data_IF_060508563818
#
_entry.id   IF_060508563818
#
_cell.length_a   1.000
_cell.length_b   1.000
_cell.length_c   1.000
_cell.angle_alpha   90.00
_cell.angle_beta   90.00
_cell.angle_gamma   90.00
#
_symmetry.space_group_name_H-M   'P 1'
#
loop_
_entity.id
_entity.type
_entity.pdbx_description
1 polymer ?
#
# COMPACT_ATOMS: atom_id res chain seq x y z
N UNK A 1 52.36 -2.44 43.65
CA UNK A 1 53.12 -3.44 42.90
C UNK A 1 52.62 -3.82 41.34
N UNK A 2 52.60 -3.03 40.28
CA UNK A 2 53.45 -3.11 38.90
C UNK A 2 53.19 -4.74 38.55
N UNK A 3 52.03 -4.89 37.06
CA UNK A 3 53.32 -4.63 35.92
C UNK A 3 52.27 -4.67 34.90
N UNK A 4 52.69 -3.94 33.72
CA UNK A 4 52.32 -4.02 32.77
C UNK A 4 52.65 -5.23 31.84
N UNK A 5 51.76 -5.39 30.89
CA UNK A 5 51.47 -6.08 28.97
C UNK A 5 51.02 -5.37 28.24
N UNK A 6 51.98 -4.87 27.21
CA UNK A 6 52.09 -4.13 26.23
C UNK A 6 51.86 -5.56 25.35
N UNK A 7 50.78 -5.83 24.24
CA UNK A 7 51.21 -6.74 22.99
C UNK A 7 50.26 -5.81 21.74
N UNK A 8 51.02 -5.38 21.17
CA UNK A 8 50.99 -5.74 19.66
C UNK A 8 50.21 -5.59 18.20
N UNK A 9 50.27 -4.83 17.35
CA UNK A 9 49.56 -4.71 16.32
C UNK A 9 50.10 -5.79 15.31
N UNK A 10 49.36 -6.07 14.81
CA UNK A 10 49.82 -6.75 13.38
C UNK A 10 48.68 -6.48 12.25
N UNK A 11 49.25 -5.49 11.60
CA UNK A 11 49.11 -5.10 10.21
C UNK A 11 48.90 -6.11 9.07
N UNK A 12 48.00 -6.60 8.10
CA UNK A 12 48.25 -7.56 6.99
C UNK A 12 47.86 -6.26 6.01
N UNK A 13 48.86 -6.54 5.14
CA UNK A 13 48.61 -4.73 4.00
C UNK A 13 48.63 -6.18 2.79
N UNK A 14 47.55 -6.14 2.15
CA UNK A 14 47.37 -6.97 0.53
C UNK A 14 47.53 -5.89 -0.41
N UNK A 15 48.38 -6.15 -1.03
CA UNK A 15 48.81 -5.21 -2.31
C UNK A 15 48.20 -5.81 -3.74
N UNK A 16 47.42 -4.57 -4.44
CA UNK A 16 46.84 -5.31 -5.52
C UNK A 16 47.93 -5.27 -6.59
N UNK A 17 48.19 -6.38 -7.39
CA UNK A 17 48.62 -6.60 -8.86
C UNK A 17 47.69 -6.30 -9.84
N UNK A 18 48.35 -5.49 -10.70
CA UNK A 18 47.68 -4.83 -11.82
C UNK A 18 48.20 -5.55 -13.02
N UNK A 19 47.98 -6.73 -13.66
CA UNK A 19 48.53 -6.88 -14.77
C UNK A 19 47.79 -6.56 -16.26
N UNK A 20 48.06 -5.60 -16.66
CA UNK A 20 47.94 -4.99 -18.03
C UNK A 20 48.82 -5.89 -19.36
N UNK A 21 48.34 -6.48 -20.41
CA UNK A 21 48.89 -7.16 -21.63
C UNK A 21 48.23 -6.90 -22.57
N UNK A 22 48.91 -6.01 -23.02
CA UNK A 22 48.56 -5.59 -25.17
C UNK A 22 48.66 -6.53 -25.90
N UNK A 23 48.47 -6.66 -26.66
CA UNK A 23 48.90 -6.76 -27.98
C UNK A 23 47.58 -7.15 -28.80
N UNK A 24 46.97 -6.78 -30.24
CA UNK A 24 47.60 -5.83 -31.16
C UNK A 24 46.94 -6.16 -32.37
N UNK A 25 46.87 -5.21 -33.01
CA UNK A 25 45.82 -5.33 -34.41
C UNK A 25 45.37 -6.00 -35.39
N UNK A 26 44.67 -6.05 -35.83
CA UNK A 26 44.66 -5.81 -37.34
C UNK A 26 43.28 -5.22 -38.25
N UNK A 27 43.45 -4.83 -39.02
CA UNK A 27 42.34 -3.89 -39.93
C UNK A 27 41.86 -4.69 -40.70
N UNK A 28 40.90 -4.99 -41.34
CA UNK A 28 40.40 -5.27 -42.48
C UNK A 28 39.26 -4.26 -43.03
N UNK A 29 39.29 -3.45 -43.54
CA UNK A 29 38.34 -2.86 -44.24
C UNK A 29 37.46 -3.55 -45.49
N UNK A 30 36.19 -3.69 -45.83
CA UNK A 30 35.14 -4.47 -46.22
C UNK A 30 34.98 -2.85 -46.74
N UNK A 31 34.97 -2.98 -47.93
CA UNK A 31 34.33 -1.89 -48.57
C UNK A 31 33.02 -2.27 -49.63
N UNK A 32 32.09 -1.97 -49.33
CA UNK A 32 30.99 -2.29 -50.03
C UNK A 32 30.19 -1.53 -50.72
N UNK A 33 30.74 -1.96 -52.26
CA UNK A 33 29.84 -0.47 -53.06
C UNK A 33 28.48 -0.79 -53.33
N UNK A 34 27.35 0.14 -53.25
CA UNK A 34 26.25 0.34 -53.46
C UNK A 34 25.36 0.69 -54.80
N UNK A 35 24.98 -0.48 -55.41
CA UNK A 35 24.81 -0.37 -56.94
C UNK A 35 22.85 -0.08 -57.01
N UNK A 36 22.67 1.72 -57.27
CA UNK A 36 21.42 1.77 -57.47
C UNK A 36 20.87 1.30 -58.91
N UNK A 37 19.67 0.32 -58.39
CA UNK A 37 18.85 0.06 -59.75
C UNK A 37 17.61 0.67 -59.69
N UNK A 38 17.50 0.95 -60.82
CA UNK A 38 16.55 2.12 -61.22
C UNK A 38 15.09 1.30 -61.07
N UNK A 39 14.13 1.68 -60.45
CA UNK A 39 12.54 0.83 -60.57
C UNK A 39 11.85 1.51 -60.89
N UNK A 40 10.86 0.92 -62.19
CA UNK A 40 10.29 0.95 -63.56
C UNK A 40 8.41 1.13 -62.55
N UNK A 41 8.62 2.49 -62.78
CA UNK A 41 7.33 2.54 -62.59
C UNK A 41 6.00 2.18 -63.40
N UNK A 42 5.30 1.20 -62.78
CA UNK A 42 4.11 0.78 -63.21
C UNK A 42 3.00 1.65 -62.30
N UNK A 43 2.09 2.34 -62.97
CA UNK A 43 0.53 2.53 -62.83
C UNK A 43 -0.36 1.43 -62.48
N UNK A 44 -0.66 1.29 -61.06
CA UNK A 44 -1.69 0.42 -61.32
C UNK A 44 -2.76 1.00 -60.55
N UNK A 45 -3.91 0.94 -60.74
CA UNK A 45 -5.07 1.60 -60.07
C UNK A 45 -5.05 1.71 -58.49
N UNK A 46 -5.81 2.96 -57.58
CA UNK A 46 -6.33 3.09 -56.86
C UNK A 46 -7.71 2.26 -56.39
N UNK A 47 -8.03 1.23 -55.51
CA UNK A 47 -8.87 0.77 -54.46
C UNK A 47 -9.09 2.63 -53.98
N UNK A 48 -10.59 2.77 -54.02
CA UNK A 48 -11.42 3.87 -52.96
C UNK A 48 -11.67 3.35 -52.28
N UNK A 49 -10.77 2.55 -51.21
CA UNK A 49 -11.44 2.28 -49.94
C UNK A 49 -11.48 3.54 -48.89
N UNK A 50 -12.38 4.28 -47.96
CA UNK A 50 -12.21 4.87 -47.23
C UNK A 50 -12.31 3.87 -45.73
N UNK A 51 -11.19 3.80 -45.14
CA UNK A 51 -10.55 3.24 -43.78
C UNK A 51 -10.40 4.48 -42.90
N UNK A 52 -11.63 5.02 -42.61
CA UNK A 52 -11.14 5.84 -41.07
C UNK A 52 -10.14 5.03 -40.45
N UNK A 53 -9.03 5.96 -40.54
CA UNK A 53 -8.11 5.67 -39.30
C UNK A 53 -8.10 6.34 -38.63
N UNK A 54 -8.86 6.35 -37.83
CA UNK A 54 -8.94 7.10 -36.44
C UNK A 54 -7.14 6.96 -35.89
N UNK A 55 -6.77 8.19 -35.58
CA UNK A 55 -5.52 8.08 -34.66
C UNK A 55 -5.95 7.28 -33.43
N UNK A 56 -5.08 7.32 -33.09
CA UNK A 56 -5.08 5.86 -31.55
C UNK A 56 -5.12 6.73 -30.64
N UNK A 57 -6.62 6.29 -29.66
CA UNK A 57 -6.60 7.61 -29.29
C UNK A 57 -6.05 7.50 -27.80
N UNK A 58 -5.51 9.03 -27.50
CA UNK A 58 -4.61 9.08 -26.32
C UNK A 58 -4.89 8.59 -25.22
N UNK A 59 -3.59 7.96 -24.51
CA UNK A 59 -4.18 7.19 -23.12
C UNK A 59 -4.60 8.02 -22.32
N UNK A 60 -4.94 7.61 -21.12
CA UNK A 60 -5.52 7.92 -19.83
C UNK A 60 -4.30 7.90 -19.13
N UNK A 61 -3.38 8.96 -18.63
CA UNK A 61 -2.35 8.42 -17.96
C UNK A 61 -2.47 8.69 -16.62
N UNK A 62 -2.01 7.73 -15.57
CA UNK A 62 -1.85 7.51 -13.68
C UNK A 62 -0.64 7.37 -13.39
N UNK A 63 0.00 8.54 -13.37
CA UNK A 63 1.68 9.04 -13.04
C UNK A 63 1.60 8.27 -11.17
N UNK A 64 2.12 7.08 -10.73
CA UNK A 64 2.26 6.58 -9.68
C UNK A 64 3.67 6.77 -8.67
N UNK A 65 3.68 7.72 -8.10
CA UNK A 65 4.72 7.66 -7.15
C UNK A 65 4.44 6.89 -5.32
N UNK A 66 5.51 5.76 -5.48
CA UNK A 66 5.12 4.61 -4.87
C UNK A 66 6.86 4.66 -4.24
N UNK A 67 6.59 3.32 -2.77
CA UNK A 67 7.62 3.10 -2.57
C UNK A 67 7.82 1.32 -3.17
N UNK A 68 8.66 0.84 -3.66
CA UNK A 68 9.11 -0.41 -4.65
C UNK A 68 10.14 -1.45 -3.78
N UNK A 69 11.35 -0.71 -3.05
CA UNK A 69 12.65 -1.23 -2.86
C UNK A 69 12.77 -0.97 -1.47
N UNK A 70 11.64 -0.22 -0.64
CA UNK A 70 12.35 0.12 0.71
C UNK A 70 11.16 -0.16 1.40
N UNK A 71 11.02 0.43 2.93
CA UNK A 71 9.67 -0.25 3.61
C UNK A 71 8.51 -0.37 3.44
N UNK A 72 7.89 0.34 2.68
CA UNK A 72 6.37 0.45 2.24
C UNK A 72 6.54 -0.74 1.15
N UNK A 73 7.54 -1.20 0.15
CA UNK A 73 7.31 -1.94 -0.61
C UNK A 73 6.83 -2.62 -0.86
N UNK A 74 6.47 -4.34 0.39
CA UNK A 74 5.34 -5.01 1.48
C UNK A 74 4.08 -4.81 0.81
N UNK A 75 3.40 -3.33 1.05
CA UNK A 75 2.25 -2.62 0.56
C UNK A 75 2.03 -1.84 -0.66
N UNK A 76 3.02 -1.33 -1.05
CA UNK A 76 2.65 -0.97 -2.36
C UNK A 76 2.57 -1.59 -3.48
N UNK A 77 3.73 -2.27 -3.58
CA UNK A 77 4.02 -3.46 -4.83
C UNK A 77 3.05 -4.61 -5.08
N UNK A 78 2.20 -4.93 -3.96
CA UNK A 78 1.04 -5.94 -4.75
C UNK A 78 -0.32 -4.78 -5.12
N UNK A 79 -0.32 -3.25 -4.52
CA UNK A 79 -1.19 -3.10 -4.59
C UNK A 79 -0.88 -2.41 -6.23
N UNK A 80 0.25 -1.87 -6.37
CA UNK A 80 0.41 -1.65 -7.82
C UNK A 80 -0.01 -2.80 -9.12
N UNK A 81 0.95 -3.71 -8.30
CA UNK A 81 0.61 -5.13 -9.72
C UNK A 81 -0.90 -5.13 -9.82
N UNK A 82 -1.48 -4.99 -8.77
CA UNK A 82 -3.23 -5.64 -8.73
C UNK A 82 -3.78 -4.40 -9.85
N UNK A 83 -3.50 -3.20 -9.91
CA UNK A 83 -3.76 -2.17 -10.50
C UNK A 83 -3.33 -2.51 -11.89
N UNK A 84 -2.51 -2.91 -11.95
CA UNK A 84 -1.84 -3.45 -13.54
C UNK A 84 -2.41 -4.27 -13.93
N UNK A 85 -2.64 -5.59 -13.51
CA UNK A 85 -3.79 -6.58 -14.00
C UNK A 85 -5.16 -6.02 -14.28
N UNK A 86 -5.91 -5.36 -13.40
CA UNK A 86 -6.94 -4.85 -13.96
C UNK A 86 -6.74 -3.76 -15.38
N UNK A 87 -6.30 -3.11 -15.56
CA UNK A 87 -5.93 -1.90 -16.41
C UNK A 87 -5.45 -2.78 -17.71
N UNK A 88 -4.73 -3.99 -17.58
CA UNK A 88 -4.71 -4.78 -18.22
C UNK A 88 -5.99 -5.35 -18.73
N UNK A 89 -6.73 -5.98 -18.25
CA UNK A 89 -8.18 -6.56 -18.45
C UNK A 89 -9.26 -5.22 -18.74
N UNK A 90 -9.05 -4.06 -18.74
CA UNK A 90 -10.22 -2.73 -18.76
C UNK A 90 -9.28 -2.60 -20.58
N UNK A 91 -8.40 -2.57 -20.65
CA UNK A 91 -7.63 -2.35 -22.09
C UNK A 91 -7.63 -3.13 -22.87
N UNK A 92 -7.54 -4.45 -22.80
CA UNK A 92 -7.98 -5.72 -23.16
C UNK A 92 -9.91 -5.77 -23.73
N UNK A 93 -10.71 -5.55 -22.87
CA UNK A 93 -11.94 -5.14 -23.33
C UNK A 93 -12.08 -3.60 -24.02
N UNK A 94 -11.48 -2.72 -24.43
CA UNK A 94 -11.56 -2.02 -25.37
C UNK A 94 -11.46 -0.36 -24.50
N UNK A 95 -10.63 -0.48 -23.12
CA UNK A 95 -10.56 0.55 -22.53
C UNK A 95 -11.64 1.63 -22.16
N UNK A 96 -11.34 2.94 -21.79
CA UNK A 96 -12.35 3.81 -20.93
C UNK A 96 -12.47 5.05 -21.72
N UNK A 97 -13.87 4.55 -22.47
CA UNK A 97 -14.58 5.75 -23.70
C UNK A 97 -13.32 5.63 -25.07
N UNK A 98 -13.19 4.14 -25.39
CA UNK A 98 -12.08 4.27 -26.26
C UNK A 98 -10.55 4.11 -26.28
N UNK A 99 -10.17 5.01 -25.09
CA UNK A 99 -9.32 4.74 -24.51
C UNK A 99 -8.63 3.93 -23.51
N UNK A 100 -7.22 3.65 -23.93
CA UNK A 100 -6.42 2.82 -23.02
C UNK A 100 -6.10 3.82 -21.88
N UNK A 101 -5.88 3.05 -20.59
CA UNK A 101 -5.46 3.17 -19.41
C UNK A 101 -3.82 2.85 -19.26
N UNK A 102 -3.34 4.09 -19.25
CA UNK A 102 -1.55 3.68 -18.73
C UNK A 102 -0.91 4.13 -17.12
N UNK A 103 -0.37 2.68 -16.43
CA UNK A 103 0.16 3.52 -15.37
C UNK A 103 1.76 3.11 -15.26
N UNK A 104 2.05 4.35 -15.06
CA UNK A 104 3.46 4.51 -14.91
C UNK A 104 4.12 4.48 -13.29
N UNK A 105 4.89 3.83 -12.32
CA UNK A 105 5.40 4.10 -11.52
C UNK A 105 6.91 4.97 -11.40
N UNK A 106 7.23 5.46 -10.09
CA UNK A 106 8.45 5.83 -9.79
C UNK A 106 8.80 5.24 -8.60
N UNK A 107 9.87 4.94 -7.69
CA UNK A 107 10.44 4.32 -6.77
C UNK A 107 10.84 5.38 -6.06
N UNK A 108 9.90 6.13 -5.23
CA UNK A 108 10.48 7.25 -4.41
C UNK A 108 11.24 6.95 -3.07
N UNK A 109 11.27 5.23 -2.62
CA UNK A 109 11.92 4.74 -1.33
C UNK A 109 12.20 5.67 -0.09
N UNK A 110 10.38 6.40 -0.49
CA UNK A 110 9.79 7.24 1.14
C UNK A 110 10.63 8.19 1.23
N UNK A 111 11.21 8.62 0.59
CA UNK A 111 11.92 10.42 0.42
C UNK A 111 11.11 10.92 0.27
N UNK A 112 10.75 12.01 0.93
CA UNK A 112 9.28 13.11 0.24
C UNK A 112 10.23 14.20 -0.69
N UNK A 113 11.32 14.48 -1.07
CA UNK A 113 12.05 14.89 -2.14
C UNK A 113 11.56 14.07 -3.48
N UNK A 114 12.03 13.00 -3.36
CA UNK A 114 11.83 12.12 -4.48
C UNK A 114 9.99 11.99 -4.64
N UNK A 115 9.06 11.77 -3.51
CA UNK A 115 7.75 11.93 -3.63
C UNK A 115 7.52 13.23 -4.82
N UNK A 116 7.86 14.35 -3.99
CA UNK A 116 7.86 15.36 -4.61
C UNK A 116 7.85 15.47 -6.26
N UNK A 117 9.43 15.16 -6.34
CA UNK A 117 9.89 15.32 -7.90
C UNK A 117 9.11 14.49 -8.71
N UNK A 118 8.75 12.74 -8.27
CA UNK A 118 7.94 12.51 -9.35
C UNK A 118 6.40 12.86 -9.48
N UNK A 119 6.22 13.19 -9.06
CA UNK A 119 4.81 14.20 -8.74
C UNK A 119 4.83 15.27 -9.65
N UNK A 120 5.65 16.01 -9.85
CA UNK A 120 5.81 17.07 -10.54
C UNK A 120 6.21 16.31 -11.57
N UNK A 121 6.95 15.53 -12.26
CA UNK A 121 7.11 14.80 -13.44
C UNK A 121 5.99 14.47 -13.89
N UNK A 122 5.76 13.80 -13.62
CA UNK A 122 4.24 12.87 -14.33
C UNK A 122 2.74 14.07 -14.80
N UNK A 123 3.00 15.39 -13.79
CA UNK A 123 2.29 16.39 -14.14
C UNK A 123 2.84 16.99 -15.23
N UNK A 124 3.82 17.33 -15.53
CA UNK A 124 4.22 17.70 -16.58
C UNK A 124 4.32 16.84 -17.37
N UNK A 125 4.25 16.13 -17.98
CA UNK A 125 4.57 14.37 -18.55
C UNK A 125 2.59 14.76 -19.07
N UNK A 126 1.85 15.18 -18.18
CA UNK A 126 0.45 15.28 -18.78
C UNK A 126 -0.38 14.16 -18.17
N UNK A 127 -0.18 13.66 -16.54
CA UNK A 127 -0.93 12.53 -16.08
C UNK A 127 -2.37 13.30 -15.78
N UNK A 128 -3.24 12.52 -15.74
CA UNK A 128 -4.75 12.56 -15.40
C UNK A 128 -4.70 12.19 -13.91
N UNK A 129 -4.40 11.45 -13.66
CA UNK A 129 -4.38 11.32 -12.42
C UNK A 129 -3.33 11.09 -11.63
N UNK A 130 -2.88 11.52 -9.92
CA UNK A 130 -1.49 11.38 -9.89
C UNK A 130 -2.04 10.05 -8.54
N UNK A 131 -1.00 9.17 -8.30
CA UNK A 131 -1.41 7.82 -7.37
C UNK A 131 -0.35 7.86 -6.33
N UNK A 132 -0.63 7.72 -5.61
CA UNK A 132 0.54 7.81 -4.04
C UNK A 132 0.87 6.71 -3.04
N UNK A 133 1.40 6.43 -2.41
CA UNK A 133 1.88 5.52 -1.66
C UNK A 133 0.60 5.17 -0.33
N UNK A 134 0.49 3.43 0.49
CA UNK A 134 -0.34 3.57 0.85
C UNK A 134 -0.16 3.92 2.64
N UNK A 135 0.41 5.56 2.47
CA UNK A 135 0.25 6.35 3.53
C UNK A 135 0.25 7.39 3.13
N UNK A 136 -0.28 8.42 4.21
CA UNK A 136 -1.22 9.75 3.71
C UNK A 136 0.74 10.40 4.09
N UNK A 137 1.81 10.51 5.64
CA UNK A 137 2.20 11.49 5.89
C UNK A 137 3.64 11.54 4.98
N UNK A 138 4.41 10.07 4.67
CA UNK A 138 5.27 10.52 3.74
C UNK A 138 5.10 11.23 2.20
N UNK A 139 4.27 10.92 1.20
CA UNK A 139 3.59 11.12 0.23
C UNK A 139 2.96 12.56 0.22
N UNK A 140 3.24 13.04 1.29
CA UNK A 140 2.42 14.47 1.35
C UNK A 140 2.78 15.93 0.65
N UNK A 141 3.86 15.46 -0.05
CA UNK A 141 4.29 16.96 -0.78
C UNK A 141 3.98 16.01 -2.19
N UNK A 142 4.21 14.83 -3.01
CA UNK A 142 3.29 14.65 -4.07
C UNK A 142 1.92 14.33 -4.16
N UNK A 143 1.23 14.40 -3.06
CA UNK A 143 -0.69 14.50 -2.77
C UNK A 143 -0.73 16.16 -3.16
N UNK A 144 0.48 16.63 -2.39
CA UNK A 144 -0.08 18.54 -2.45
C UNK A 144 0.39 18.92 -3.96
N UNK A 145 1.21 18.68 -4.60
CA UNK A 145 1.65 18.85 -5.99
C UNK A 145 0.44 18.41 -6.66
N UNK A 146 -0.67 17.33 -6.83
CA UNK A 146 -1.37 16.71 -7.34
C UNK A 146 -2.68 17.37 -7.40
N UNK A 147 -2.78 18.15 -6.12
CA UNK A 147 -3.93 18.63 -5.28
C UNK A 147 -3.35 20.19 -6.30
N UNK A 148 -2.80 21.04 -6.36
CA UNK A 148 -2.06 22.28 -6.87
C UNK A 148 -2.79 22.38 -8.50
N UNK A 149 -2.01 21.03 -8.70
CA UNK A 149 -2.54 20.48 -10.49
C UNK A 149 -3.96 20.40 -10.57
N UNK A 150 -5.03 20.50 -9.58
CA UNK A 150 -6.60 20.11 -9.57
C UNK A 150 -6.47 18.46 -10.51
N UNK A 151 -5.87 17.57 -10.15
CA UNK A 151 -5.57 16.31 -10.72
C UNK A 151 -6.25 15.48 -9.16
N UNK A 152 -7.39 14.63 -9.88
CA UNK A 152 -7.72 13.83 -8.97
C UNK A 152 -6.30 13.12 -8.10
N UNK A 153 -6.38 12.84 -7.08
CA UNK A 153 -5.10 12.02 -6.23
C UNK A 153 -5.78 11.13 -5.57
N UNK A 154 -5.24 9.70 -5.58
CA UNK A 154 -5.76 8.78 -5.10
C UNK A 154 -4.71 7.91 -4.46
N UNK A 155 -4.91 6.97 -3.46
CA UNK A 155 -4.57 6.03 -2.47
C UNK A 155 -4.67 4.66 -2.67
N UNK A 156 -4.32 3.29 -2.72
CA UNK A 156 -5.16 2.11 -2.95
C UNK A 156 -5.35 1.94 -1.28
N UNK A 157 -4.38 1.73 -0.86
CA UNK A 157 -4.83 1.85 0.93
C UNK A 157 -4.67 2.44 1.78
N UNK A 158 -4.46 3.72 2.15
CA UNK A 158 -4.30 4.77 3.06
C UNK A 158 -5.52 4.07 4.09
N UNK A 159 -5.18 4.09 5.34
CA UNK A 159 -6.52 3.90 5.89
C UNK A 159 -6.68 5.17 6.91
N UNK A 160 -6.46 6.10 6.67
CA UNK A 160 -6.84 7.22 7.68
C UNK A 160 -7.84 7.91 6.93
N UNK A 161 -8.65 9.38 7.39
CA UNK A 161 -9.58 9.92 6.94
C UNK A 161 -8.95 11.48 7.11
N UNK A 162 -7.59 11.37 7.19
CA UNK A 162 -6.76 12.32 6.44
C UNK A 162 -6.39 12.28 4.92
N UNK A 163 -6.75 11.56 4.36
CA UNK A 163 -6.43 11.47 2.81
C UNK A 163 -7.83 12.23 2.29
N UNK A 164 -8.15 13.23 2.39
CA UNK A 164 -8.97 14.11 2.41
C UNK A 164 -9.30 15.74 2.74
N UNK A 165 -9.85 16.49 3.06
CA UNK A 165 -10.89 17.60 3.26
C UNK A 165 -9.90 17.71 4.76
N UNK A 166 -9.76 16.95 5.29
CA UNK A 166 -9.86 17.16 7.29
C UNK A 166 -7.74 17.44 7.59
N UNK A 167 -7.00 16.93 6.19
CA UNK A 167 -5.71 17.37 6.17
C UNK A 167 -5.64 18.22 5.25
N UNK A 168 -5.82 18.20 4.29
CA UNK A 168 -5.46 19.36 2.97
C UNK A 168 -6.64 20.29 2.80
N UNK A 169 -7.86 20.40 3.49
CA UNK A 169 -8.72 21.43 3.30
C UNK A 169 -9.76 21.51 2.32
N UNK A 170 -9.80 22.38 1.23
CA UNK A 170 -10.77 22.29 0.78
C UNK A 170 -10.03 21.78 -0.51
N UNK A 171 -8.85 22.11 -0.77
CA UNK A 171 -7.84 21.34 -2.15
C UNK A 171 -8.13 19.21 -1.87
N UNK A 172 -8.27 19.38 -0.56
CA UNK A 172 -8.46 17.69 -0.12
C UNK A 172 -9.59 17.06 -0.49
N UNK A 173 -10.36 17.98 -1.19
CA UNK A 173 -11.51 17.28 -2.34
C UNK A 173 -10.97 16.24 -3.33
N UNK A 174 -10.18 16.80 -3.90
CA UNK A 174 -9.32 15.89 -4.57
C UNK A 174 -8.48 14.53 -4.36
N UNK A 175 -8.28 14.19 -3.43
CA UNK A 175 -7.80 13.33 -2.69
C UNK A 175 -8.53 12.06 -2.08
N UNK A 176 -8.46 10.76 -2.16
CA UNK A 176 -8.88 10.03 -2.31
C UNK A 176 -9.02 8.47 -1.63
N UNK A 177 -8.44 7.64 -0.53
CA UNK A 177 -8.31 6.45 -0.54
C UNK A 177 -9.06 4.98 -0.40
N UNK A 178 -8.66 3.91 -1.29
CA UNK A 178 -9.60 2.90 -1.35
C UNK A 178 -9.41 1.68 -0.30
N UNK A 179 -8.00 2.34 0.76
CA UNK A 179 -8.09 1.50 2.15
C UNK A 179 -9.22 1.65 2.64
N UNK A 180 -9.37 0.83 3.99
CA UNK A 180 -10.49 0.76 5.23
C UNK A 180 -9.96 2.11 5.49
N UNK A 181 -10.90 2.37 6.27
CA UNK A 181 -10.94 3.93 7.30
C UNK A 181 -10.47 3.21 8.57
N UNK A 182 -9.33 3.85 9.70
CA UNK A 182 -9.33 3.37 10.82
C UNK A 182 -10.16 3.60 11.71
N UNK A 183 -11.31 4.45 11.63
CA UNK A 183 -12.25 4.34 12.45
C UNK A 183 -13.16 3.01 12.81
N UNK A 184 -13.22 2.35 11.70
CA UNK A 184 -14.11 0.94 11.37
C UNK A 184 -13.02 -0.26 11.95
N UNK A 185 -11.48 0.07 11.46
CA UNK A 185 -10.68 -0.88 11.76
C UNK A 185 -10.25 -1.12 13.30
N UNK A 186 -10.23 0.06 14.32
CA UNK A 186 -9.72 0.15 15.34
C UNK A 186 -11.39 -0.35 15.90
N UNK A 187 -12.46 -0.18 15.69
CA UNK A 187 -13.57 -0.19 15.87
C UNK A 187 -14.08 -2.19 16.24
N UNK A 188 -13.39 -2.51 14.60
CA UNK A 188 -13.83 -3.96 14.67
C UNK A 188 -12.58 -4.74 15.02
N UNK A 189 -11.34 -4.30 15.49
CA UNK A 189 -10.50 -4.46 16.00
C UNK A 189 -10.90 -4.77 17.55
N UNK A 190 -12.07 -4.20 18.33
CA UNK A 190 -11.82 -3.94 19.50
C UNK A 190 -13.38 -4.53 19.68
N UNK A 191 -14.48 -4.89 18.60
CA UNK A 191 -15.51 -5.55 18.88
C UNK A 191 -15.02 -7.10 18.29
N UNK A 192 -14.07 -7.82 17.87
CA UNK A 192 -13.64 -8.81 18.31
C UNK A 192 -13.05 -9.20 19.45
N UNK A 193 -12.65 -8.29 19.76
CA UNK A 193 -11.49 -8.93 20.79
C UNK A 193 -12.48 -8.69 22.32
N UNK A 194 -13.61 -7.70 22.01
CA UNK A 194 -14.84 -8.11 22.92
C UNK A 194 -15.65 -9.24 23.14
N UNK A 195 -16.07 -10.01 21.81
CA UNK A 195 -16.43 -11.21 21.74
C UNK A 195 -15.42 -12.24 22.07
N UNK A 196 -14.54 -12.17 22.56
CA UNK A 196 -13.54 -13.23 22.73
C UNK A 196 -13.98 -13.60 24.08
N UNK A 197 -14.77 -12.72 24.98
CA UNK A 197 -14.47 -12.64 26.56
C UNK A 197 -13.54 -11.40 27.18
N UNK A 198 -12.73 -10.74 26.51
CA UNK A 198 -11.45 -9.83 26.78
C UNK A 198 -12.11 -8.60 26.98
N UNK A 199 -11.95 -8.22 28.42
CA UNK A 199 -12.41 -7.16 28.77
C UNK A 199 -11.20 -6.26 29.77
N UNK A 200 -10.01 -6.48 29.49
CA UNK A 200 -9.12 -5.55 30.10
C UNK A 200 -8.09 -5.71 29.14
N UNK A 201 -7.73 -4.44 28.66
CA UNK A 201 -6.71 -4.43 27.27
C UNK A 201 -5.74 -3.52 27.86
N UNK A 202 -4.38 -3.87 27.59
CA UNK A 202 -3.28 -2.54 26.93
C UNK A 202 -3.23 -2.14 25.51
N UNK A 203 -3.44 -0.63 25.36
CA UNK A 203 -3.00 -0.48 24.48
C UNK A 203 -1.80 0.43 24.03
N UNK A 204 -1.02 0.09 22.86
CA UNK A 204 0.40 0.74 22.52
C UNK A 204 0.42 1.74 21.28
N UNK A 205 0.63 2.65 21.16
CA UNK A 205 0.28 3.55 20.70
C UNK A 205 1.74 3.96 19.42
N UNK A 206 2.16 3.88 18.22
CA UNK A 206 3.31 4.34 17.58
C UNK A 206 3.11 5.70 16.83
N UNK A 207 3.82 6.28 17.20
CA UNK A 207 3.58 7.81 17.02
C UNK A 207 4.14 8.33 16.02
N UNK A 208 4.90 7.46 15.41
CA UNK A 208 5.20 7.67 13.82
C UNK A 208 4.56 7.63 12.68
N UNK A 209 2.88 7.14 12.28
CA UNK A 209 2.29 7.67 11.40
C UNK A 209 1.06 7.39 12.24
N UNK A 210 -0.17 8.84 11.38
CA UNK A 210 -1.37 8.99 11.84
C UNK A 210 -2.23 7.99 11.60
N UNK A 211 -2.00 7.03 11.30
CA UNK A 211 -2.87 5.84 10.86
C UNK A 211 -2.60 4.74 11.84
N UNK A 212 -1.69 4.78 12.71
CA UNK A 212 -0.74 3.71 13.57
C UNK A 212 -2.09 4.62 14.65
N UNK A 213 -2.12 5.63 15.12
CA UNK A 213 -2.63 6.59 15.85
C UNK A 213 -4.07 6.32 15.45
N UNK A 214 -4.46 6.59 14.83
CA UNK A 214 -6.42 6.82 14.72
C UNK A 214 -6.58 5.34 15.09
N UNK A 215 -6.17 4.54 14.65
CA UNK A 215 -6.62 2.92 14.65
C UNK A 215 -6.63 2.35 16.39
N UNK A 216 -5.88 2.51 17.09
CA UNK A 216 -5.21 2.32 18.51
C UNK A 216 -6.40 3.53 19.28
N UNK A 217 -6.68 5.10 18.55
CA UNK A 217 -7.39 5.96 19.40
C UNK A 217 -9.35 5.09 19.07
N UNK A 218 -9.47 4.59 18.00
CA UNK A 218 -10.44 3.81 17.83
C UNK A 218 -10.90 2.87 18.64
N UNK A 219 -9.75 1.54 18.65
CA UNK A 219 -9.86 0.43 19.57
C UNK A 219 -10.40 0.86 20.80
N UNK A 220 -9.46 1.94 21.51
CA UNK A 220 -9.92 2.25 23.00
C UNK A 220 -11.46 2.71 23.00
N UNK A 221 -11.92 3.77 21.98
CA UNK A 221 -13.15 4.29 22.00
C UNK A 221 -14.13 3.41 21.72
N UNK A 222 -14.16 2.17 20.86
CA UNK A 222 -15.10 1.14 21.08
C UNK A 222 -15.03 0.51 22.20
N UNK A 223 -13.81 -0.18 22.59
CA UNK A 223 -13.40 -1.44 23.77
C UNK A 223 -14.03 -0.62 24.91
N UNK A 224 -14.05 0.46 25.14
CA UNK A 224 -14.21 1.15 26.24
C UNK A 224 -16.31 1.00 26.02
N UNK A 225 -16.87 2.15 24.89
CA UNK A 225 -17.91 1.48 24.69
C UNK A 225 -18.63 0.38 25.24
N UNK A 226 -18.00 -0.83 24.34
CA UNK A 226 -18.68 -2.20 24.64
C UNK A 226 -18.21 -2.41 26.28
N UNK A 227 -18.13 -1.75 27.52
CA UNK A 227 -17.94 -1.70 28.41
C UNK A 227 -16.18 -2.28 29.02
N UNK A 228 -15.55 -2.57 28.44
CA UNK A 228 -13.96 -3.19 27.89
C UNK A 228 -13.19 -2.16 29.16
N UNK A 229 -12.17 -2.18 30.07
CA UNK A 229 -11.49 -1.06 30.66
C UNK A 229 -10.25 -1.37 29.72
N UNK A 230 -9.38 -0.19 29.42
CA UNK A 230 -8.19 0.07 29.04
C UNK A 230 -7.20 0.21 30.44
N UNK A 231 -6.50 -0.61 30.44
CA UNK A 231 -5.75 -0.44 32.00
C UNK A 231 -4.24 0.29 31.60
N UNK A 232 -3.27 -0.04 30.79
CA UNK A 232 -2.20 0.52 30.05
C UNK A 232 -2.33 1.10 28.96
N UNK A 233 -1.80 2.10 28.76
CA UNK A 233 -1.42 3.27 27.72
C UNK A 233 0.38 3.33 27.38
N UNK A 234 0.37 2.66 26.50
CA UNK A 234 1.62 2.92 25.90
C UNK A 234 2.11 3.55 25.12
N UNK A 235 2.95 3.97 24.63
CA UNK A 235 3.58 5.36 23.45
C UNK A 235 5.07 5.40 22.94
N UNK A 236 4.95 5.08 21.11
CA UNK A 236 6.63 5.53 21.53
C UNK A 236 6.47 5.69 20.00
N UNK A 237 7.79 5.90 19.57
CA UNK A 237 7.77 6.36 17.82
C UNK A 237 8.54 5.01 16.94
N UNK A 238 8.25 4.70 16.31
CA UNK A 238 9.04 3.37 15.73
C UNK A 238 10.50 4.20 15.37
N UNK A 239 11.46 3.08 15.83
CA UNK A 239 12.91 3.66 15.52
C UNK A 239 13.50 4.47 16.33
N UNK A 240 13.05 4.84 17.44
CA UNK A 240 13.33 5.89 19.18
C UNK A 240 14.62 4.64 20.12
N UNK A 241 13.84 3.36 19.57
CA UNK A 241 15.28 2.79 20.41
C UNK A 241 14.01 2.49 21.83
N UNK A 242 13.10 2.74 22.80
CA UNK A 242 12.15 2.28 23.31
C UNK A 242 11.28 1.20 23.44
N UNK A 243 11.40 0.63 22.47
CA UNK A 243 10.27 -0.35 22.21
C UNK A 243 10.84 -1.90 23.38
N UNK A 244 11.58 -1.82 23.05
CA UNK A 244 12.29 -3.08 24.36
C UNK A 244 11.53 -2.32 26.01
N UNK A 245 11.28 -0.86 26.28
CA UNK A 245 10.38 -0.80 27.38
C UNK A 245 9.39 -0.71 27.39
N UNK A 246 8.26 -0.52 26.03
CA UNK A 246 7.08 -0.89 25.67
C UNK A 246 6.77 -2.36 25.78
N UNK A 247 7.41 -3.30 25.13
CA UNK A 247 7.62 -4.82 24.92
C UNK A 247 7.26 -5.32 26.60
N UNK A 248 8.28 -4.78 27.36
CA UNK A 248 8.48 -4.93 29.64
C UNK A 248 7.33 -4.55 29.95
N UNK A 249 6.75 -3.58 29.82
CA UNK A 249 5.84 -2.66 30.56
C UNK A 249 3.99 -4.07 30.01
N UNK A 250 4.10 -4.29 28.91
CA UNK A 250 3.23 -4.94 28.32
C UNK A 250 2.94 -6.25 28.48
N UNK A 251 4.60 -7.15 28.22
CA UNK A 251 4.27 -8.31 28.81
C UNK A 251 4.05 -8.10 30.41
N UNK A 252 4.66 -7.34 31.69
CA UNK A 252 3.90 -7.55 32.60
C UNK A 252 2.62 -6.80 33.01
N UNK A 253 1.86 -6.59 32.27
CA UNK A 253 0.16 -5.79 32.25
C UNK A 253 -0.64 -6.83 32.54
N UNK A 254 -1.39 -7.06 33.86
CA UNK A 254 -2.61 -7.82 34.11
C UNK A 254 -3.72 -7.61 33.00
N UNK A 255 -3.57 -8.04 32.10
CA UNK A 255 -4.83 -7.82 30.96
C UNK A 255 -4.87 -9.23 29.93
N UNK A 256 -6.00 -9.11 29.51
CA UNK A 256 -7.00 -10.11 28.84
C UNK A 256 -6.01 -9.78 27.01
N UNK A 257 -5.79 -8.79 26.22
CA UNK A 257 -5.26 -8.45 25.39
C UNK A 257 -4.51 -7.06 25.03
N UNK A 258 -3.37 -7.39 24.59
CA UNK A 258 -2.50 -6.24 23.98
C UNK A 258 -3.45 -5.63 22.37
N UNK A 259 -3.60 -4.72 22.77
CA UNK A 259 -4.19 -4.08 20.77
C UNK A 259 -3.11 -2.64 20.48
N UNK A 260 -2.80 -3.22 19.10
CA UNK A 260 -1.62 -2.13 18.54
C UNK A 260 -1.93 -2.01 17.44
N UNK A 261 -1.10 -0.87 16.84
CA UNK A 261 -0.73 -0.41 15.60
C UNK A 261 0.83 -0.02 15.29
N UNK A 262 1.32 -0.52 14.50
CA UNK A 262 2.80 -0.11 14.09
C UNK A 262 3.01 -1.48 13.05
N UNK A 263 4.33 -1.11 12.23
CA UNK A 263 5.04 -1.71 11.08
C UNK A 263 6.19 -1.74 11.39
N UNK A 264 7.18 -2.01 10.19
CA UNK A 264 8.25 -1.80 9.92
C UNK A 264 9.57 -2.19 11.19
N UNK A 265 10.72 -1.93 11.31
CA UNK A 265 11.56 -2.37 12.63
C UNK A 265 11.11 -2.62 13.84
N UNK A 266 10.20 -2.06 14.37
CA UNK A 266 9.82 -2.13 15.82
C UNK A 266 8.47 -3.43 15.98
N UNK A 267 7.88 -3.64 14.69
CA UNK A 267 7.04 -4.68 14.52
C UNK A 267 7.56 -5.92 15.57
N UNK A 268 8.52 -6.90 14.53
CA UNK A 268 8.58 -7.93 14.68
C UNK A 268 9.80 -8.24 16.41
N UNK A 269 10.19 -6.41 16.97
CA UNK A 269 10.94 -6.43 18.12
C UNK A 269 9.92 -6.07 19.42
N UNK A 270 8.95 -5.91 19.12
CA UNK A 270 7.52 -5.86 19.47
C UNK A 270 7.04 -6.97 20.30
N UNK A 271 6.66 -7.35 19.28
CA UNK A 271 6.27 -9.17 19.39
C UNK A 271 7.13 -10.12 20.30
N UNK A 272 8.41 -10.23 19.71
CA UNK A 272 9.38 -10.89 20.34
C UNK A 272 9.31 -10.23 21.63
N UNK A 273 9.50 -9.55 22.04
CA UNK A 273 10.14 -9.04 23.04
C UNK A 273 9.18 -8.74 24.00
N UNK A 274 7.65 -9.06 24.28
CA UNK A 274 6.62 -9.36 24.95
C UNK A 274 6.76 -11.02 25.10
N UNK A 275 7.33 -11.90 23.79
CA UNK A 275 7.06 -13.45 24.22
C UNK A 275 8.10 -13.77 25.05
N UNK A 276 9.49 -13.20 24.56
CA UNK A 276 10.87 -13.30 25.25
C UNK A 276 10.65 -13.35 26.77
N UNK A 277 9.82 -12.78 27.38
CA UNK A 277 9.31 -12.46 28.77
C UNK A 277 8.71 -13.21 29.38
N UNK A 278 8.31 -14.10 28.32
CA UNK A 278 7.23 -15.32 28.76
C UNK A 278 5.74 -14.91 28.54
N UNK A 279 5.29 -14.09 28.68
CA UNK A 279 3.73 -13.70 28.34
C UNK A 279 3.21 -14.13 27.01
N UNK A 280 2.18 -14.70 27.17
CA UNK A 280 1.48 -15.13 26.18
C UNK A 280 0.09 -14.60 25.89
N UNK A 281 0.07 -13.89 26.95
CA UNK A 281 -1.45 -12.73 26.31
C UNK A 281 -2.01 -12.36 24.72
N UNK A 282 -2.96 -12.62 24.21
CA UNK A 282 -3.20 -12.32 23.43
C UNK A 282 -2.64 -10.91 23.08
N UNK A 283 -2.20 -10.40 21.63
CA UNK A 283 -2.05 -9.52 20.74
C UNK A 283 -2.92 -9.43 19.57
N UNK A 284 -3.67 -8.26 19.32
CA UNK A 284 -4.16 -7.96 18.35
C UNK A 284 -4.08 -6.87 17.82
N UNK A 285 -3.29 -6.60 16.17
CA UNK A 285 -2.89 -5.55 15.65
C UNK A 285 -3.85 -5.39 14.01
N UNK A 286 -3.80 -4.17 14.00
CA UNK A 286 -4.05 -3.35 12.66
C UNK A 286 -3.42 -3.83 11.24
N UNK A 287 -4.06 -3.65 9.93
CA UNK A 287 -3.90 -4.29 8.83
C UNK A 287 -2.65 -3.87 8.76
N UNK A 288 -1.65 -2.92 9.61
CA UNK A 288 -0.46 -2.89 9.66
C UNK A 288 0.65 -3.74 10.15
N UNK A 289 0.39 -5.00 10.61
CA UNK A 289 1.24 -5.98 10.61
C UNK A 289 0.48 -7.01 9.62
N UNK A 290 0.14 -7.18 8.51
CA UNK A 290 0.06 -8.07 7.53
C UNK A 290 0.82 -8.41 7.31
N UNK A 291 0.59 -9.79 6.47
CA UNK A 291 1.90 -10.58 6.19
C UNK A 291 2.44 -11.51 7.04
N UNK A 292 3.09 -12.47 6.14
CA UNK A 292 4.17 -13.20 6.82
C UNK A 292 5.44 -12.97 6.87
N UNK A 293 5.86 -12.24 6.29
CA UNK A 293 7.58 -11.64 5.82
C UNK A 293 8.22 -11.33 7.38
N UNK A 294 7.46 -10.56 8.48
CA UNK A 294 8.27 -10.26 9.60
C UNK A 294 7.77 -11.24 10.75
N UNK A 295 7.09 -12.41 10.46
CA UNK A 295 6.67 -13.14 11.45
C UNK A 295 7.38 -13.94 11.78
N UNK A 296 7.47 -14.54 13.36
CA UNK A 296 8.54 -15.40 13.80
C UNK A 296 8.07 -16.28 13.69
N UNK A 297 9.31 -17.64 13.51
CA UNK A 297 8.89 -19.13 13.63
C UNK A 297 8.03 -19.34 15.31
N UNK A 298 6.85 -20.04 15.24
CA UNK A 298 5.94 -20.23 16.61
C UNK A 298 5.91 -19.92 16.95
N UNK A 299 5.33 -18.37 16.61
CA UNK A 299 4.98 -16.82 17.06
C UNK A 299 2.86 -17.54 17.06
N UNK A 300 1.95 -17.77 17.95
CA UNK A 300 0.59 -17.86 18.74
C UNK A 300 0.25 -16.72 19.27
N UNK A 301 -1.56 -16.89 19.76
CA UNK A 301 -1.89 -15.80 20.25
C UNK A 301 -1.47 -13.95 19.45
N UNK A 302 -1.39 -14.60 18.28
CA UNK A 302 -1.33 -13.16 17.56
C UNK A 302 -2.24 -13.20 16.83
N UNK A 303 -2.72 -11.40 16.16
CA UNK A 303 -4.20 -11.60 16.10
C UNK A 303 -4.20 -10.33 15.16
N UNK A 304 -4.32 -9.93 13.92
CA UNK A 304 -4.78 -8.86 13.32
C UNK A 304 -5.75 -9.11 12.19
N UNK A 305 -6.22 -7.80 11.79
CA UNK A 305 -7.11 -7.59 10.83
C UNK A 305 -6.16 -7.15 9.68
N UNK A 306 -6.76 -7.49 8.18
CA UNK A 306 -6.76 -6.92 6.51
C UNK A 306 -7.83 -6.98 5.94
N UNK A 307 -7.52 -6.43 4.56
CA UNK A 307 -8.59 -6.46 3.70
C UNK A 307 -8.97 -7.39 2.52
N UNK A 308 -7.85 -8.85 2.81
CA UNK A 308 -8.09 -9.72 2.34
C UNK A 308 -6.96 -10.65 2.97
N UNK A 309 -7.16 -11.82 3.19
CA UNK A 309 -6.37 -12.97 3.36
C UNK A 309 -5.75 -13.12 1.86
N UNK A 310 -4.45 -13.55 2.09
CA UNK A 310 -3.03 -13.34 1.05
C UNK A 310 -2.89 -15.13 1.35
N UNK A 311 -3.33 -16.18 2.31
CA UNK A 311 -2.83 -17.27 2.56
C UNK A 311 -3.58 -18.21 2.01
N UNK A 312 -4.70 -18.03 0.63
CA UNK A 312 -5.41 -19.07 -0.50
C UNK A 312 -6.66 -19.68 0.66
N UNK A 313 -6.95 -19.14 1.94
CA UNK A 313 -8.58 -19.15 2.81
C UNK A 313 -9.17 -18.06 2.81
N UNK A 314 -9.01 -17.02 2.09
CA UNK A 314 -10.10 -15.92 1.86
C UNK A 314 -11.68 -16.22 1.51
N UNK A 315 -12.95 -16.36 2.36
CA UNK A 315 -14.09 -16.52 1.90
C UNK A 315 -14.48 -15.85 0.82
N UNK A 316 -13.70 -14.97 -0.26
CA UNK A 316 -14.24 -14.72 -1.30
C UNK A 316 -13.86 -14.63 -2.89
N UNK A 317 -14.04 -15.62 -3.40
CA UNK A 317 -13.89 -16.12 -4.67
C UNK A 317 -12.91 -15.11 -5.82
N UNK A 318 -13.84 -14.02 -5.78
CA UNK A 318 -13.38 -12.74 -6.07
C UNK A 318 -11.54 -12.19 -5.88
N UNK A 319 -11.12 -12.64 -4.42
CA UNK A 319 -9.78 -12.39 -4.09
C UNK A 319 -8.95 -13.50 -4.49
N UNK A 320 -9.92 -14.33 -4.05
CA UNK A 320 -8.69 -15.48 -4.20
C UNK A 320 -8.39 -15.29 -6.13
N UNK A 321 -9.62 -15.54 -7.00
CA UNK A 321 -9.13 -15.01 -8.59
C UNK A 321 -7.68 -14.29 -8.76
N UNK A 322 -7.80 -13.54 -8.25
CA UNK A 322 -7.09 -11.66 -8.48
C UNK A 322 -5.51 -12.25 -7.78
N UNK A 323 -5.86 -12.70 -6.57
CA UNK A 323 -4.19 -13.69 -5.96
C UNK A 323 -4.01 -14.85 -7.29
N UNK A 324 -4.59 -15.65 -7.41
CA UNK A 324 -3.87 -16.25 -8.65
C UNK A 324 -3.65 -15.67 -9.93
N UNK A 325 -3.95 -14.59 -10.46
CA UNK A 325 -3.80 -14.20 -11.52
C UNK A 325 -2.53 -13.51 -11.63
N UNK A 326 -1.73 -12.63 -9.90
CA UNK A 326 -1.31 -12.06 -9.61
C UNK A 326 0.24 -13.06 -9.25
N UNK A 327 0.01 -14.20 -8.74
CA UNK A 327 0.59 -15.62 -8.93
C UNK A 327 1.20 -15.75 -10.94
N UNK A 328 0.37 -15.80 -11.29
CA UNK A 328 0.39 -16.34 -12.76
C UNK A 328 1.70 -15.19 -13.57
N UNK A 329 1.45 -14.28 -12.87
CA UNK A 329 2.21 -12.92 -13.06
C UNK A 329 3.54 -13.04 -12.52
N UNK A 330 3.85 -13.98 -11.35
CA UNK A 330 5.05 -14.23 -10.67
C UNK A 330 5.56 -13.51 -9.62
N UNK A 331 4.60 -12.93 -9.20
CA UNK A 331 4.47 -11.97 -7.98
C UNK A 331 3.37 -12.28 -6.90
N UNK A 332 2.96 -13.24 -6.16
CA UNK A 332 2.08 -13.69 -5.20
C UNK A 332 1.95 -12.09 -4.06
N UNK A 333 0.77 -11.47 -3.72
CA UNK A 333 0.48 -10.53 -2.66
C UNK A 333 1.58 -10.59 -1.50
N UNK A 334 1.98 -10.02 -0.86
CA UNK A 334 2.44 -9.68 0.22
C UNK A 334 1.55 -9.12 1.42
N UNK A 335 1.14 -8.73 1.25
CA UNK A 335 -0.15 -8.17 2.16
C UNK A 335 -1.61 -7.87 1.94
N UNK A 336 -2.70 -8.03 2.22
CA UNK A 336 -3.86 -7.94 1.47
C UNK A 336 -4.69 -6.58 1.69
N UNK A 337 -3.20 -5.61 1.35
CA UNK A 337 -3.79 -4.26 0.78
C UNK A 337 -4.08 -4.14 -0.43
N UNK A 338 -3.40 -5.53 -1.30
CA UNK A 338 -3.66 -5.13 -2.62
C UNK A 338 -5.21 -5.46 -3.19
N UNK A 339 -5.99 -5.59 -2.49
CA UNK A 339 -7.37 -5.28 -3.18
C UNK A 339 -7.32 -3.98 -3.72
N UNK A 340 -7.02 -2.65 -2.53
CA UNK A 340 -7.38 -1.63 -2.81
C UNK A 340 -6.53 -0.83 -3.97
N UNK A 341 -5.79 -1.33 -4.95
CA UNK A 341 -5.36 -1.56 -6.03
C UNK A 341 -5.94 -1.55 -7.60
N UNK A 342 -6.79 -2.90 -7.04
CA UNK A 342 -7.72 -3.27 -8.40
C UNK A 342 -8.93 -2.22 -8.07
N UNK A 343 -9.57 -1.83 -6.72
CA UNK A 343 -10.58 -1.56 -6.40
C UNK A 343 -10.52 0.50 -6.55
N UNK A 344 -9.14 0.98 -6.40
CA UNK A 344 -9.09 1.96 -7.12
C UNK A 344 -9.15 2.44 -8.36
N UNK A 345 -8.17 1.38 -9.50
CA UNK A 345 -8.87 1.24 -10.59
C UNK A 345 -10.04 1.09 -11.33
N UNK A 346 -10.67 0.32 -10.54
CA UNK A 346 -12.19 0.02 -10.96
C UNK A 346 -13.17 1.57 -10.88
N UNK A 347 -13.11 2.05 -9.64
CA UNK A 347 -13.52 3.57 -9.02
C UNK A 347 -12.81 4.44 -9.93
N UNK A 348 -11.78 4.77 -10.55
CA UNK A 348 -11.75 5.75 -10.99
C UNK A 348 -11.92 5.46 -12.42
N UNK A 349 -11.43 4.31 -13.65
CA UNK A 349 -12.39 4.19 -14.64
C UNK A 349 -13.94 4.31 -14.78
N UNK A 350 -14.81 3.92 -13.84
CA UNK A 350 -16.12 4.24 -13.41
C UNK A 350 -16.14 5.56 -13.38
N UNK A 351 -15.54 6.46 -13.28
CA UNK A 351 -15.48 7.69 -12.76
C UNK A 351 -15.33 8.54 -13.90
N UNK A 352 -14.62 8.58 -14.49
CA UNK A 352 -14.32 8.95 -16.40
C UNK A 352 -14.90 8.46 -16.98
N UNK A 353 -15.73 7.09 -17.05
CA UNK A 353 -16.43 6.61 -18.20
C UNK A 353 -17.93 7.43 -17.69
N UNK A 354 -18.48 7.66 -16.39
CA UNK A 354 -19.67 8.66 -16.32
C UNK A 354 -19.53 10.24 -16.47
N UNK A 355 -18.47 10.45 -15.86
CA UNK A 355 -18.07 12.19 -16.45
C UNK A 355 -17.33 12.14 -17.70
N UNK A 356 -17.26 11.36 -18.68
CA UNK A 356 -17.16 11.46 -20.13
C UNK A 356 -15.27 12.36 -20.22
N UNK A 357 -14.68 12.32 -18.86
CA UNK A 357 -13.60 12.82 -18.81
C UNK A 357 -12.26 12.89 -17.77
N UNK A 358 -11.40 13.62 -17.65
CA UNK A 358 -10.53 13.63 -16.54
C UNK A 358 -10.23 14.62 -15.87
N UNK A 359 -11.06 15.61 -15.49
CA UNK A 359 -11.26 16.98 -14.88
C UNK A 359 -11.57 16.27 -13.55
N UNK A 360 -10.49 16.87 -12.49
CA UNK A 360 -10.40 16.20 -11.01
C UNK A 360 -11.23 16.69 -10.15
N UNK A 361 -12.61 17.94 -10.35
CA UNK A 361 -13.31 18.08 -9.87
C UNK A 361 -14.78 17.10 -10.18
N UNK A 362 -14.60 16.88 -11.46
CA UNK A 362 -15.84 16.18 -11.98
C UNK A 362 -15.62 14.95 -11.37
N UNK A 363 -14.14 13.93 -11.64
CA UNK A 363 -14.28 12.55 -11.11
C UNK A 363 -14.80 12.77 -9.36
N UNK A 364 -13.71 13.29 -8.63
CA UNK A 364 -14.38 13.79 -7.16
C UNK A 364 -15.81 13.57 -6.91
N UNK A 365 -16.53 14.70 -7.45
CA UNK A 365 -18.07 14.27 -7.44
C UNK A 365 -18.58 13.50 -7.61
N UNK A 366 -17.81 12.73 -8.52
CA UNK A 366 -18.42 11.55 -8.64
C UNK A 366 -18.05 10.33 -7.72
N UNK A 367 -17.01 10.12 -7.18
CA UNK A 367 -16.47 9.31 -5.93
C UNK A 367 -16.95 10.05 -4.43
N UNK A 368 -17.56 11.17 -4.60
CA UNK A 368 -18.33 11.30 -3.01
C UNK A 368 -19.53 10.88 -2.90
N UNK A 369 -20.17 10.36 -4.27
CA UNK A 369 -21.18 9.59 -4.17
C UNK A 369 -21.60 8.07 -3.99
N UNK A 370 -19.97 7.68 -4.46
CA UNK A 370 -20.32 6.22 -4.22
C UNK A 370 -20.83 5.40 -3.08
N UNK A 371 -21.51 4.99 -3.26
CA UNK A 371 -22.36 4.28 -2.58
C UNK A 371 -22.34 2.46 -2.86
N UNK A 372 -22.06 1.36 -1.99
CA UNK A 372 -22.02 0.07 -2.40
C UNK A 372 -21.41 -0.33 -3.27
N UNK A 373 -20.54 0.69 -4.22
CA UNK A 373 -19.98 0.13 -5.53
C UNK A 373 -19.18 -1.15 -5.45
N UNK A 374 -19.39 -1.92 -6.47
CA UNK A 374 -18.93 -3.46 -6.02
C UNK A 374 -16.85 -3.33 -6.26
N UNK A 375 -16.55 -3.32 -5.60
CA UNK A 375 -15.32 -4.19 -4.82
C UNK A 375 -14.72 -5.27 -4.94
N UNK A 376 -13.76 -5.64 -4.89
CA UNK A 376 -13.24 -6.59 -4.74
C UNK A 376 -13.32 -7.40 -3.38
N UNK A 377 -12.80 -6.76 -2.37
CA UNK A 377 -12.38 -6.84 -0.86
C UNK A 377 -14.68 -6.81 -0.47
N UNK A 378 -15.49 -6.00 -1.16
CA UNK A 378 -16.59 -5.77 -0.96
C UNK A 378 -17.38 -4.18 -0.96
N UNK A 379 -18.04 -3.68 -0.83
CA UNK A 379 -18.63 -2.59 -1.11
C UNK A 379 -17.57 -1.39 -0.61
N UNK A 380 -17.65 -0.56 -1.86
CA UNK A 380 -17.11 0.51 -1.62
C UNK A 380 -18.03 1.52 -1.25
N UNK A 381 -18.24 2.08 -0.21
CA UNK A 381 -18.68 3.68 -0.15
C UNK A 381 -17.64 4.68 0.52
N UNK A 382 -17.74 6.00 -0.39
CA UNK A 382 -17.08 7.58 -0.17
C UNK A 382 -18.30 8.80 0.11
N UNK A 383 -17.64 9.44 0.74
CA UNK A 383 -18.57 10.96 1.04
C UNK A 383 -17.86 11.90 0.97
N UNK A 384 -18.28 13.10 0.67
CA UNK A 384 -17.89 14.38 0.93
C UNK A 384 -17.11 14.51 2.13
N UNK A 385 -17.61 14.03 3.60
CA UNK A 385 -17.03 14.06 4.86
C UNK A 385 -15.96 12.60 4.71
N UNK A 386 -15.90 11.88 4.12
CA UNK A 386 -15.31 10.61 4.06
C UNK A 386 -14.78 9.67 2.53
N UNK A 387 -13.31 10.34 2.59
CA UNK A 387 -12.81 10.26 1.17
C UNK A 387 -11.73 9.16 1.23
N UNK A 388 -12.32 7.85 2.08
CA UNK A 388 -11.46 6.97 2.72
C UNK A 388 -12.66 5.79 3.26
N UNK A 389 -12.47 4.70 2.10
CA UNK A 389 -13.50 4.07 2.75
C UNK A 389 -14.18 3.40 3.74
N UNK A 390 -15.40 3.29 3.93
CA UNK A 390 -15.68 2.94 5.24
C UNK A 390 -17.17 1.39 5.08
N UNK A 391 -17.63 0.69 6.40
CA UNK A 391 -18.15 0.09 6.32
C UNK A 391 -17.89 -1.41 5.74
N UNK A 392 -16.86 -0.93 5.42
CA UNK A 392 -16.45 -2.64 4.21
C UNK A 392 -15.76 -3.83 5.61
N UNK A 393 -16.08 -4.91 5.01
CA UNK A 393 -15.74 -6.18 6.09
C UNK A 393 -14.29 -6.07 6.10
N UNK A 394 -13.47 -6.34 7.31
CA UNK A 394 -12.27 -7.03 7.65
C UNK A 394 -12.58 -8.90 7.70
N UNK A 395 -11.28 -9.15 6.97
CA UNK A 395 -10.79 -10.26 7.85
C UNK A 395 -9.74 -10.36 9.06
N UNK A 396 -10.62 -10.96 9.89
CA UNK A 396 -9.67 -11.28 11.11
C UNK A 396 -8.87 -12.23 11.00
N UNK A 397 -7.54 -12.39 11.16
CA UNK A 397 -6.46 -13.00 10.79
C UNK A 397 -5.97 -13.86 12.17
N UNK A 398 -6.10 -15.33 12.58
CA UNK A 398 -5.12 -15.82 13.73
C UNK A 398 -4.03 -16.31 13.30
N UNK A 399 -2.63 -16.04 14.05
CA UNK A 399 -1.20 -16.48 13.76
C UNK A 399 -1.25 -18.10 14.63
N UNK A 400 -0.66 -18.84 14.95
CA UNK A 400 -0.96 -20.48 15.35
C UNK A 400 0.31 -21.19 14.95
N UNK A 401 1.48 -21.20 15.92
CA UNK A 401 2.64 -21.60 15.48
C UNK A 401 3.58 -21.48 13.96
N UNK A 402 3.33 -20.36 14.09
CA UNK A 402 3.91 -18.77 12.79
C UNK A 402 2.68 -19.45 11.53
N UNK A 403 1.43 -20.10 11.48
CA UNK A 403 0.70 -19.97 10.53
C UNK A 403 -0.68 -19.28 10.94
N UNK A 404 -1.13 -19.19 9.38
CA UNK A 404 -2.03 -17.88 9.06
C UNK A 404 -3.62 -18.60 8.76
N UNK A 405 -4.75 -18.14 9.52
CA UNK A 405 -5.77 -18.37 8.88
C UNK A 405 -6.66 -16.80 8.76
N UNK A 406 -7.65 -17.10 8.19
CA UNK A 406 -8.74 -16.29 8.41
C UNK A 406 -9.71 -17.55 9.95
N UNK A 407 -10.13 -16.60 10.72
CA UNK A 407 -11.10 -17.15 11.90
C UNK A 407 -12.51 -16.08 12.26
N UNK A 408 -12.46 -14.87 11.34
CA UNK A 408 -13.50 -13.97 11.58
C UNK A 408 -13.99 -13.15 10.00
N UNK A 409 -14.90 -12.81 9.63
CA UNK A 409 -14.93 -11.67 8.64
C UNK A 409 -16.32 -10.80 9.47
N UNK A 410 -15.86 -9.55 9.41
CA UNK A 410 -16.93 -8.41 10.20
C UNK A 410 -16.22 -7.20 9.50
N UNK A 411 -17.44 -6.49 9.39
CA UNK A 411 -17.58 -4.53 9.27
C UNK A 411 -18.23 -4.54 11.00
N UNK A 412 -17.03 -3.53 11.00
CA UNK A 412 -17.81 -2.81 12.04
C UNK A 412 -19.00 -2.25 12.63
N UNK A 413 -20.04 -2.27 13.47
CA UNK A 413 -21.06 -2.02 13.88
C UNK A 413 -21.39 -0.57 13.28
N UNK A 414 -20.22 0.37 13.55
CA UNK A 414 -20.31 1.81 12.98
C UNK A 414 -18.29 2.46 13.32
N UNK A 415 -18.47 3.19 12.79
CA UNK A 415 -16.99 3.53 13.01
C UNK A 415 -16.57 4.66 14.65
N UNK A 416 -15.75 3.97 14.78
CA UNK A 416 -15.75 5.21 16.11
C UNK A 416 -15.25 6.10 16.02
N UNK A 417 -15.85 7.30 17.23
CA UNK A 417 -15.59 8.79 16.91
C UNK A 417 -14.16 8.94 17.96
N UNK A 418 -13.49 9.36 17.12
CA UNK A 418 -11.77 9.76 17.67
C UNK A 418 -11.62 11.44 17.38
N UNK A 419 -12.70 12.13 16.52
CA UNK A 419 -12.49 13.33 16.70
C UNK A 419 -12.15 13.91 15.18
#
# INVERSE_FOLDING_TARGET
MRTHGKLLLLGAVFALVVAACSSGADTTEATTTSTAAAATTTTAGQPTGGGDTTAPAESISIGATIDLTSFMAPFDAPAALAAQLLIEDINAAGGVDGRPLAFEAIDTQVDPEQYKAAAIQFIEDGASVIWVTCDVDFPTPAIQEGLDAGLLTVAPCIGTDQMGPKRFGDQGRLAFSFGNMAQDEGAAMAEYAYDQGWTRAAIARDNLLVYFQNVVDAFKVRFEELGGEVVLEENWTNGDGTINNVATNLANADVDVVAFSTSFDDLPGLVSGVRSLGAEVPMICSWACDGAYWVPEGLSNFYYVTYASVFGDDPSEAINDLIAKMEAAGNAPTTGGFVGGADAIKAVAAAIEATGGTDGAALADFLENLREFEGVAGPISLSSENHTVFGRPYRVIQVTDGQHAVVDVRSATSPADIG
#
